data_IF_348955110219
#
_entry.id   IF_348955110219
#
_cell.length_a   1.000
_cell.length_b   1.000
_cell.length_c   1.000
_cell.angle_alpha   90.00
_cell.angle_beta   90.00
_cell.angle_gamma   90.00
#
_symmetry.space_group_name_H-M   'P 1'
#
loop_
_entity.id
_entity.type
_entity.pdbx_description
1 polymer ?
#
# COMPACT_ATOMS: atom_id res chain seq x y z
N UNK A 1 -20.68 -7.05 0.63
CA UNK A 1 -20.02 -6.36 2.16
C UNK A 1 -19.18 -5.04 1.39
N UNK A 2 -19.58 -3.72 1.96
CA UNK A 2 -18.82 -2.77 1.19
C UNK A 2 -17.59 -2.61 1.98
N UNK A 3 -16.53 -3.34 1.45
CA UNK A 3 -14.87 -2.63 1.81
C UNK A 3 -14.52 -1.53 1.81
N UNK A 4 -14.42 -0.82 2.88
CA UNK A 4 -14.08 0.44 2.73
C UNK A 4 -12.45 0.84 2.74
N UNK A 5 -11.77 -0.07 2.62
CA UNK A 5 -9.97 -0.02 2.39
C UNK A 5 -9.70 -0.82 1.25
N UNK A 6 -9.38 0.36 0.08
CA UNK A 6 -9.39 -0.38 -1.34
C UNK A 6 -7.88 -0.13 -1.39
N UNK A 7 -7.00 -1.41 -2.15
CA UNK A 7 -6.41 -1.85 -2.88
C UNK A 7 -5.70 0.05 -3.73
N UNK A 8 -4.40 0.55 -3.58
CA UNK A 8 -4.26 1.37 -4.76
C UNK A 8 -3.26 1.16 -5.26
N UNK A 9 -3.46 1.42 -6.57
CA UNK A 9 -2.34 1.07 -7.40
C UNK A 9 -1.75 2.29 -8.49
N UNK A 10 -0.74 2.19 -9.15
CA UNK A 10 -0.55 3.25 -10.41
C UNK A 10 -0.68 2.88 -11.73
N UNK A 11 -1.62 3.47 -12.77
CA UNK A 11 -1.52 2.87 -14.05
C UNK A 11 -0.32 3.15 -14.83
N UNK A 12 -0.59 2.70 -16.01
CA UNK A 12 0.60 2.41 -16.97
C UNK A 12 0.72 4.22 -17.08
N UNK A 13 0.27 5.67 -16.87
CA UNK A 13 0.76 6.80 -16.95
C UNK A 13 0.83 7.40 -15.61
N UNK A 14 0.97 6.58 -14.89
CA UNK A 14 1.65 7.05 -13.49
C UNK A 14 0.43 7.86 -12.42
N UNK A 15 -0.86 7.68 -12.88
CA UNK A 15 -1.81 8.45 -12.36
C UNK A 15 -2.24 7.07 -10.96
N UNK A 16 -2.27 7.54 -9.79
CA UNK A 16 -2.98 6.69 -8.68
C UNK A 16 -4.50 6.55 -8.74
N UNK A 17 -4.91 5.16 -8.84
CA UNK A 17 -6.35 4.78 -8.71
C UNK A 17 -6.35 3.73 -7.65
N UNK A 18 -7.29 3.46 -7.20
CA UNK A 18 -8.12 2.51 -6.18
C UNK A 18 -8.91 1.49 -7.19
N UNK A 19 -8.86 -0.17 -7.08
CA UNK A 19 -9.88 -1.10 -6.82
C UNK A 19 -11.58 -1.05 -6.34
N UNK A 20 -12.31 -1.01 -6.98
CA UNK A 20 -13.54 -1.34 -6.48
C UNK A 20 -13.91 -2.03 -5.95
N UNK A 21 -13.74 -3.30 -5.75
CA UNK A 21 -13.67 -4.81 -5.39
C UNK A 21 -12.55 -5.20 -4.68
N UNK A 22 -11.77 -4.60 -4.67
CA UNK A 22 -10.12 -5.78 -3.49
C UNK A 22 -10.01 -4.18 -2.41
N UNK A 23 -9.82 -5.57 -1.23
CA UNK A 23 -9.60 -4.99 -0.42
C UNK A 23 -7.92 -4.39 -0.20
N UNK A 24 -7.62 -3.31 0.42
CA UNK A 24 -5.90 -3.38 0.63
C UNK A 24 -5.34 -4.46 1.39
N UNK A 25 -4.53 -4.69 1.32
CA UNK A 25 -3.47 -5.85 1.78
C UNK A 25 -1.88 -4.63 2.11
N UNK A 26 -1.50 -5.72 3.44
CA UNK A 26 -0.23 -5.45 3.70
C UNK A 26 0.29 -6.76 4.37
N UNK A 27 1.84 -6.24 3.82
CA UNK A 27 2.82 -7.61 4.12
C UNK A 27 3.22 -7.21 5.05
N UNK A 28 3.75 -9.08 6.00
CA UNK A 28 4.02 -8.76 7.30
C UNK A 28 4.75 -10.51 6.95
N UNK A 29 5.58 -10.19 6.84
CA UNK A 29 7.24 -11.56 6.10
C UNK A 29 6.72 -11.88 4.53
N UNK A 30 5.91 -13.33 5.47
CA UNK A 30 5.76 -13.63 3.82
C UNK A 30 4.15 -13.68 3.71
N UNK A 31 3.74 -13.51 4.87
CA UNK A 31 2.06 -13.65 5.36
C UNK A 31 1.69 -11.75 4.33
N UNK A 32 0.24 -12.12 3.98
CA UNK A 32 -0.80 -10.99 3.46
C UNK A 32 -1.95 -10.57 4.68
N UNK A 33 -2.01 -9.50 5.19
CA UNK A 33 -2.76 -9.09 5.97
C UNK A 33 -3.86 -8.53 5.41
N UNK A 34 -5.13 -8.39 5.78
CA UNK A 34 -6.22 -7.26 5.86
C UNK A 34 -5.76 -6.21 6.17
N UNK A 35 -5.53 -4.91 5.21
CA UNK A 35 -5.39 -3.75 6.40
C UNK A 35 -6.17 -3.70 7.06
N UNK A 36 -6.63 -3.34 8.36
CA UNK A 36 -7.85 -2.61 9.02
C UNK A 36 -7.53 -0.89 9.68
N UNK A 37 -9.19 -0.12 9.83
CA UNK A 37 -8.98 0.53 10.30
C UNK A 37 -7.92 1.26 11.37
N UNK A 38 -7.91 0.27 12.02
CA UNK A 38 -6.90 0.87 13.56
C UNK A 38 -5.19 0.72 12.66
N UNK A 39 -4.94 -0.06 11.80
CA UNK A 39 -3.83 -0.15 11.04
C UNK A 39 -3.17 0.99 9.88
N UNK A 40 -4.21 1.87 9.86
CA UNK A 40 -3.66 3.51 8.82
C UNK A 40 -3.92 4.76 9.57
N UNK A 41 -3.09 5.31 9.64
CA UNK A 41 -3.27 7.19 9.56
C UNK A 41 -3.25 7.51 7.88
N UNK A 42 -4.14 8.81 7.86
CA UNK A 42 -4.05 9.25 6.76
C UNK A 42 -2.58 9.73 6.10
N UNK A 43 -2.00 9.89 4.55
CA UNK A 43 -0.99 9.74 4.50
C UNK A 43 -0.01 11.15 4.84
N UNK A 44 0.58 11.18 5.86
CA UNK A 44 1.38 12.37 6.84
C UNK A 44 1.93 13.26 5.73
N UNK A 45 1.73 14.47 5.93
CA UNK A 45 2.52 15.75 4.90
C UNK A 45 3.63 15.19 5.50
N UNK A 46 4.37 15.29 4.15
CA UNK A 46 6.11 15.14 3.92
C UNK A 46 6.30 13.54 4.09
N UNK A 47 5.09 13.22 3.45
CA UNK A 47 5.84 11.23 3.14
C UNK A 47 5.60 11.61 1.91
N UNK A 48 6.33 10.48 1.00
CA UNK A 48 6.48 10.66 -0.44
C UNK A 48 6.12 8.99 -0.91
N UNK A 49 5.80 9.37 -2.15
CA UNK A 49 5.20 8.18 -2.59
C UNK A 49 5.86 7.57 -3.50
N UNK A 50 5.76 6.25 -3.77
CA UNK A 50 6.72 5.46 -4.60
C UNK A 50 6.19 4.17 -5.45
N UNK A 51 5.98 4.47 -7.02
CA UNK A 51 6.27 3.19 -7.62
C UNK A 51 6.42 2.21 -7.65
N UNK A 52 6.02 1.10 -7.35
CA UNK A 52 7.44 -0.34 -7.50
C UNK A 52 7.43 -1.31 -8.67
N UNK A 53 8.25 -0.50 -9.25
CA UNK A 53 8.72 -1.68 -10.81
C UNK A 53 8.80 -2.54 -10.74
N UNK A 54 7.89 -3.49 -11.45
CA UNK A 54 8.25 -4.63 -12.08
C UNK A 54 6.84 -5.78 -10.56
N UNK A 55 6.31 -4.90 -10.20
CA UNK A 55 5.40 -5.52 -8.74
C UNK A 55 4.16 -5.19 -9.31
N UNK A 56 3.14 -6.20 -9.24
CA UNK A 56 1.54 -5.75 -9.64
C UNK A 56 1.06 -5.75 -8.13
N UNK A 57 0.32 -4.84 -7.75
CA UNK A 57 -0.29 -4.67 -6.33
C UNK A 57 -1.14 -6.06 -5.98
N UNK A 58 -1.32 -6.56 -4.67
CA UNK A 58 -1.91 -7.49 -4.11
C UNK A 58 -3.46 -6.81 -3.50
N UNK A 59 -4.73 -7.19 -3.66
CA UNK A 59 -5.53 -7.23 -2.88
C UNK A 59 -6.45 -7.94 -2.64
N UNK A 60 -7.39 -8.18 -1.51
CA UNK A 60 -8.50 -9.52 -1.27
C UNK A 60 -10.11 -9.15 -1.62
N UNK A 61 -10.02 -9.81 -2.19
CA UNK A 61 -10.99 -10.42 -2.75
C UNK A 61 -12.15 -10.77 -2.08
N UNK A 62 -13.87 -10.57 -2.14
CA UNK A 62 -15.03 -10.38 -1.30
C UNK A 62 -14.89 -12.20 -0.53
N UNK A 63 -14.47 -13.31 -1.34
CA UNK A 63 -14.16 -14.68 -0.75
C UNK A 63 -13.29 -14.98 0.16
N UNK A 64 -12.10 -13.85 0.56
CA UNK A 64 -11.38 -13.91 0.92
C UNK A 64 -9.90 -14.95 0.18
N UNK A 65 -9.92 -14.39 -0.96
CA UNK A 65 -8.85 -14.89 -2.30
C UNK A 65 -8.23 -13.64 -2.26
N UNK A 66 -6.43 -13.94 -1.57
CA UNK A 66 -5.43 -12.94 -2.54
C UNK A 66 -5.98 -13.01 -4.07
N UNK A 67 -5.90 -11.58 -4.21
CA UNK A 67 -5.62 -11.52 -6.37
C UNK A 67 -4.79 -10.21 -5.97
N UNK A 68 -3.95 -10.46 -7.49
CA UNK A 68 -2.65 -9.35 -7.66
C UNK A 68 -3.45 -8.76 -9.57
N UNK A 69 -3.35 -7.34 -9.71
CA UNK A 69 -4.24 -6.68 -10.88
C UNK A 69 -3.03 -6.52 -11.63
N UNK A 70 -3.60 -7.64 -12.78
CA UNK A 70 -2.59 -8.22 -13.86
C UNK A 70 -2.57 -7.25 -14.97
N UNK A 71 -2.86 -6.13 -14.82
CA UNK A 71 -2.64 -5.27 -16.39
C UNK A 71 -1.47 -4.65 -16.30
N UNK A 72 -1.40 -3.99 -17.50
CA UNK A 72 -0.30 -4.19 -18.42
C UNK A 72 0.29 -2.46 -17.97
N UNK A 73 1.31 -2.42 -17.34
CA UNK A 73 1.38 -0.74 -17.02
C UNK A 73 1.28 -0.67 -15.26
N UNK A 74 0.46 -1.17 -14.58
CA UNK A 74 -0.37 -1.32 -13.81
C UNK A 74 1.39 -1.74 -12.47
N UNK A 75 1.45 -0.76 -11.63
CA UNK A 75 2.44 -0.93 -10.42
C UNK A 75 1.91 -0.94 -9.34
N UNK A 76 2.45 -1.98 -8.54
CA UNK A 76 2.22 -1.43 -6.47
C UNK A 76 2.86 -0.10 -6.45
N UNK A 77 2.22 0.21 -5.25
CA UNK A 77 2.27 2.08 -4.80
C UNK A 77 2.71 1.74 -3.18
N UNK A 78 3.75 2.34 -3.06
CA UNK A 78 4.55 2.35 -1.58
C UNK A 78 4.69 3.91 -1.24
N UNK A 79 4.43 4.25 0.22
CA UNK A 79 4.90 5.55 0.72
C UNK A 79 6.56 4.87 1.76
N UNK A 80 6.82 6.49 1.48
CA UNK A 80 7.95 6.45 2.36
C UNK A 80 7.29 7.46 3.57
N UNK A 81 7.69 7.38 4.78
CA UNK A 81 7.03 8.41 6.00
C UNK A 81 8.51 9.10 6.41
N UNK A 82 8.09 10.09 6.76
CA UNK A 82 9.03 11.49 7.62
C UNK A 82 9.21 10.46 8.87
N UNK A 83 10.28 11.27 9.64
CA UNK A 83 10.62 11.07 11.09
C UNK A 83 9.38 11.02 12.09
N UNK A 84 9.44 10.54 12.96
CA UNK A 84 8.71 10.15 14.15
C UNK A 84 7.28 9.54 13.57
N UNK A 85 7.33 8.35 12.47
CA UNK A 85 6.53 7.90 11.90
C UNK A 85 6.74 6.30 12.05
N UNK A 86 6.30 5.34 12.68
CA UNK A 86 6.63 3.74 12.54
C UNK A 86 5.80 2.97 11.61
N UNK A 87 6.21 2.24 10.29
CA UNK A 87 5.77 1.55 9.59
C UNK A 87 4.63 0.53 10.34
N UNK A 88 3.86 -0.25 9.87
CA UNK A 88 3.19 -1.32 10.32
C UNK A 88 3.42 -2.70 9.40
N UNK A 89 2.98 -2.52 8.08
CA UNK A 89 3.22 -3.43 7.30
C UNK A 89 3.78 -2.98 6.03
N UNK A 90 4.51 -3.64 5.20
CA UNK A 90 5.14 -3.25 4.10
C UNK A 90 4.02 -3.45 3.17
N UNK A 91 3.92 -2.88 1.80
CA UNK A 91 3.43 -2.53 0.52
C UNK A 91 3.01 -4.16 0.02
N UNK A 92 1.76 -4.62 0.01
CA UNK A 92 1.78 -6.04 -0.48
C UNK A 92 1.70 -5.76 -2.29
N UNK A 93 2.53 -7.20 -2.90
CA UNK A 93 2.42 -6.72 -4.20
C UNK A 93 3.45 -8.46 -4.19
N UNK A 94 2.95 -8.93 -5.64
CA UNK A 94 3.36 -10.43 -6.62
C UNK A 94 5.20 -9.40 -6.87
N UNK A 95 5.88 -9.94 -7.11
CA UNK A 95 7.09 -9.72 -7.57
C UNK A 95 6.86 -10.18 -9.24
N UNK A 96 7.18 -9.58 -10.50
CA UNK A 96 7.69 -10.36 -11.55
C UNK A 96 8.90 -11.05 -12.15
N UNK A 97 9.40 -11.63 -12.38
CA UNK A 97 10.78 -12.54 -12.67
C UNK A 97 11.60 -11.81 -12.83
N UNK A 98 11.75 -10.59 -13.92
CA UNK A 98 12.49 -9.33 -14.02
C UNK A 98 12.49 -7.98 -13.33
N UNK A 99 11.65 -8.04 -11.90
CA UNK A 99 11.71 -6.83 -10.99
C UNK A 99 13.02 -6.73 -10.70
N UNK A 100 13.08 -5.72 -10.99
CA UNK A 100 14.17 -4.64 -10.75
C UNK A 100 14.75 -4.84 -9.20
N UNK A 101 15.57 -4.32 -8.44
CA UNK A 101 15.72 -4.68 -7.09
C UNK A 101 15.56 -3.00 -6.67
N UNK A 102 14.42 -2.87 -5.50
CA UNK A 102 14.67 -1.63 -4.89
C UNK A 102 15.39 -1.26 -4.30
N UNK A 103 15.73 0.04 -4.44
CA UNK A 103 16.17 0.70 -3.18
C UNK A 103 16.23 0.06 -1.76
N UNK A 104 16.70 0.45 -0.63
CA UNK A 104 16.98 -0.23 0.53
C UNK A 104 15.99 0.87 1.38
N UNK A 105 14.52 1.33 1.43
CA UNK A 105 13.72 2.62 1.64
C UNK A 105 12.63 1.39 2.82
N UNK A 106 12.19 2.68 3.58
CA UNK A 106 11.22 1.95 4.60
C UNK A 106 9.86 2.07 4.03
N UNK A 107 9.65 1.51 2.73
CA UNK A 107 8.31 1.35 2.75
C UNK A 107 7.31 0.91 3.59
N UNK A 108 6.58 1.64 3.27
CA UNK A 108 5.17 1.22 4.05
C UNK A 108 4.02 1.10 2.83
N UNK A 109 2.67 0.01 3.46
CA UNK A 109 1.85 -0.60 2.30
C UNK A 109 0.96 1.00 2.52
N UNK A 110 -0.14 1.26 1.49
CA UNK A 110 -0.63 2.74 1.02
C UNK A 110 -2.10 2.10 0.69
N UNK A 111 -3.62 2.67 1.39
CA UNK A 111 -4.49 2.04 0.81
C UNK A 111 -5.32 3.66 0.34
N UNK A 112 -6.52 3.80 -0.20
CA UNK A 112 -7.63 4.10 -0.72
C UNK A 112 -8.93 4.15 0.92
N UNK A 113 -9.05 5.75 1.71
CA UNK A 113 -10.21 5.02 2.72
C UNK A 113 -10.48 6.26 2.27
N UNK A 114 -11.86 6.67 2.55
CA UNK A 114 -12.78 8.33 2.60
C UNK A 114 -12.25 9.25 1.86
N UNK A 115 -12.10 8.66 0.86
CA UNK A 115 -11.44 9.82 -0.42
C UNK A 115 -10.42 10.63 -0.67
N UNK A 116 -9.54 9.73 0.23
CA UNK A 116 -7.99 10.23 0.40
C UNK A 116 -6.77 8.72 0.30
N UNK A 117 -5.72 8.83 0.51
CA UNK A 117 -5.00 8.00 0.67
C UNK A 117 -4.27 8.08 2.40
N UNK A 118 -4.58 6.78 2.48
CA UNK A 118 -4.11 6.09 3.88
C UNK A 118 -2.71 5.57 3.85
N UNK A 119 -1.79 5.40 5.25
CA UNK A 119 -0.53 4.25 5.26
C UNK A 119 -0.50 3.70 6.47
N UNK A 120 -0.33 2.31 6.23
CA UNK A 120 0.30 1.66 7.08
C UNK A 120 0.80 2.11 8.08
N UNK A 121 0.72 2.89 9.53
CA UNK A 121 1.69 3.04 10.61
C UNK A 121 0.98 3.68 11.35
N UNK A 122 1.98 4.41 12.21
CA UNK A 122 1.64 5.15 13.78
C UNK A 122 2.99 6.13 14.00
N UNK A 123 2.26 7.32 14.15
CA UNK A 123 3.03 8.57 14.78
C UNK A 123 3.56 7.75 15.99
N UNK A 124 4.75 7.83 16.21
CA UNK A 124 5.80 7.48 17.37
C UNK A 124 6.23 8.65 18.10
N UNK A 125 6.25 9.72 17.54
CA UNK A 125 6.91 11.10 18.09
C UNK A 125 6.06 11.75 18.43
N UNK A 126 6.52 12.59 19.48
CA UNK A 126 5.35 13.60 19.71
C UNK A 126 6.17 14.84 20.03
N UNK A 127 5.73 15.91 18.87
CA UNK A 127 7.56 17.28 18.81
C UNK A 127 6.60 18.28 19.60
N UNK A 128 6.67 17.76 21.31
CA UNK A 128 5.59 18.84 21.82
C UNK A 128 5.70 18.52 23.42
N UNK A 129 6.80 17.62 23.60
CA UNK A 129 7.18 17.48 25.22
C UNK A 129 7.97 17.68 25.47
#
# INVERSE_FOLDING_TARGET
>A
MDRKIKVVYATARGELEYDAELAALGANGEEYWELRPEDLIPLPAGASLFYLPGRAPLGLAGDGTVEFIAEKGIRAVAAILPQGYTRLFLPAYRRKEKAPRLPLFGYTAVAFKEGQLWVAARRTDEPGK
#
